data_IF_587295731069
#
_entry.id   IF_587295731069
#
_cell.length_a   1.000
_cell.length_b   1.000
_cell.length_c   1.000
_cell.angle_alpha   90.00
_cell.angle_beta   90.00
_cell.angle_gamma   90.00
#
_symmetry.space_group_name_H-M   'P 1'
#
loop_
_entity.id
_entity.type
_entity.pdbx_description
1 polymer ?
#
# COMPACT_ATOMS: atom_id res chain seq x y z
N UNK A 1 3.01 -14.47 -10.13
CA UNK A 1 2.59 -15.05 -11.34
C UNK A 1 3.41 -16.56 -11.00
N UNK A 2 2.65 -17.57 -10.91
CA UNK A 2 3.04 -19.17 -11.55
C UNK A 2 3.78 -19.00 -12.82
N UNK A 3 5.38 -19.31 -12.67
CA UNK A 3 5.23 -19.52 -14.25
C UNK A 3 4.90 -20.52 -14.99
N UNK A 4 4.81 -21.23 -16.32
CA UNK A 4 4.38 -21.92 -17.02
C UNK A 4 4.64 -23.19 -16.57
N UNK A 5 5.82 -23.52 -15.99
CA UNK A 5 6.58 -24.71 -15.86
C UNK A 5 6.41 -25.08 -13.96
N UNK A 6 6.16 -23.78 -13.41
CA UNK A 6 5.40 -24.13 -11.89
C UNK A 6 3.84 -24.76 -12.16
N UNK A 7 3.02 -24.23 -12.68
CA UNK A 7 1.87 -24.88 -13.38
C UNK A 7 2.03 -26.66 -13.98
N UNK A 8 2.72 -26.62 -14.68
CA UNK A 8 3.26 -27.84 -15.58
C UNK A 8 3.61 -28.96 -14.11
N UNK A 9 4.39 -28.67 -13.23
CA UNK A 9 5.11 -29.34 -12.33
C UNK A 9 3.49 -29.61 -11.13
N UNK A 10 2.94 -28.53 -11.07
CA UNK A 10 1.95 -29.02 -10.12
C UNK A 10 1.15 -29.69 -10.33
N UNK A 11 0.70 -29.93 -12.14
CA UNK A 11 -0.09 -30.48 -12.69
C UNK A 11 0.18 -32.06 -12.54
N UNK A 12 1.02 -31.97 -13.19
CA UNK A 12 1.79 -33.65 -13.20
C UNK A 12 2.19 -34.62 -11.65
N UNK A 13 2.25 -33.40 -10.66
CA UNK A 13 2.48 -34.21 -9.23
C UNK A 13 0.88 -34.52 -8.69
N UNK A 14 -0.30 -34.16 -9.74
CA UNK A 14 -1.75 -35.39 -8.83
C UNK A 14 -1.64 -37.02 -9.79
N UNK A 15 -0.56 -36.83 -11.16
CA UNK A 15 -0.81 -37.91 -11.47
C UNK A 15 0.74 -38.74 -10.78
N UNK A 16 1.76 -37.82 -10.34
CA UNK A 16 2.39 -39.06 -9.65
C UNK A 16 1.85 -39.29 -7.84
N UNK A 17 0.77 -38.95 -7.36
CA UNK A 17 0.36 -38.98 -6.51
C UNK A 17 -0.26 -40.47 -6.34
N UNK A 18 -0.65 -40.88 -7.43
CA UNK A 18 -1.85 -41.99 -7.76
C UNK A 18 -0.64 -43.45 -8.31
N UNK A 19 0.51 -42.98 -8.85
CA UNK A 19 1.90 -43.96 -9.05
C UNK A 19 2.47 -44.24 -7.39
N UNK A 20 2.61 -43.29 -6.69
CA UNK A 20 3.16 -43.82 -5.02
C UNK A 20 4.68 -43.80 -5.43
N UNK A 21 5.51 -44.14 -6.30
CA UNK A 21 6.97 -44.28 -6.58
C UNK A 21 7.38 -43.79 -7.67
N UNK A 22 8.96 -43.70 -7.88
CA UNK A 22 9.84 -43.55 -8.87
C UNK A 22 9.58 -44.29 -9.97
N UNK A 23 9.84 -45.41 -9.55
CA UNK A 23 9.05 -47.00 -10.61
C UNK A 23 8.35 -46.64 -11.47
N UNK A 24 7.21 -46.49 -10.20
CA UNK A 24 6.17 -46.39 -11.04
C UNK A 24 5.53 -45.41 -12.04
N UNK A 25 6.40 -44.42 -11.51
CA UNK A 25 6.38 -42.94 -12.14
C UNK A 25 6.27 -43.34 -13.51
N UNK A 26 8.18 -43.79 -13.65
CA UNK A 26 8.61 -43.46 -14.60
C UNK A 26 8.19 -45.02 -15.51
N UNK A 27 7.73 -46.13 -15.23
CA UNK A 27 6.64 -47.01 -15.94
C UNK A 27 5.23 -46.37 -16.57
N UNK A 28 4.58 -45.24 -15.85
CA UNK A 28 3.32 -44.84 -16.35
C UNK A 28 3.42 -43.22 -16.82
N UNK A 29 3.01 -43.08 -17.67
CA UNK A 29 3.24 -41.75 -17.83
C UNK A 29 1.68 -41.10 -18.30
N UNK A 30 1.90 -39.77 -17.34
CA UNK A 30 0.93 -38.67 -17.20
C UNK A 30 0.04 -38.59 -18.58
N UNK A 31 -1.30 -38.34 -18.84
CA UNK A 31 -2.34 -37.92 -20.16
C UNK A 31 -1.30 -37.16 -20.76
N UNK A 32 -1.07 -37.81 -22.43
CA UNK A 32 -0.43 -36.18 -23.10
C UNK A 32 -0.97 -34.88 -23.27
N UNK A 33 -1.83 -34.71 -22.54
CA UNK A 33 -2.78 -33.16 -22.45
C UNK A 33 -1.88 -32.22 -21.31
N UNK A 34 -1.46 -33.10 -20.29
CA UNK A 34 -0.76 -32.51 -19.33
C UNK A 34 0.79 -31.63 -19.43
N UNK A 35 0.86 -32.20 -21.12
CA UNK A 35 2.64 -32.32 -21.38
C UNK A 35 3.30 -30.60 -21.57
N UNK A 36 2.20 -29.84 -22.29
CA UNK A 36 2.18 -28.92 -22.72
C UNK A 36 3.47 -28.48 -23.68
N UNK A 37 3.85 -29.97 -24.30
CA UNK A 37 4.69 -30.14 -25.56
C UNK A 37 6.08 -30.08 -25.08
N UNK A 38 6.24 -30.40 -23.71
CA UNK A 38 7.55 -31.25 -22.73
C UNK A 38 8.25 -32.20 -23.01
N UNK A 39 8.88 -32.49 -23.56
CA UNK A 39 9.86 -34.10 -23.72
C UNK A 39 9.51 -34.99 -22.25
N UNK A 40 8.95 -36.27 -23.00
CA UNK A 40 9.23 -37.35 -21.25
C UNK A 40 10.45 -37.18 -20.58
N UNK A 41 11.77 -37.14 -21.52
CA UNK A 41 12.17 -36.74 -19.96
C UNK A 41 12.04 -35.82 -18.40
N UNK A 42 11.70 -34.44 -19.14
CA UNK A 42 11.27 -33.82 -17.38
C UNK A 42 10.36 -34.42 -16.76
N UNK A 43 9.26 -35.64 -16.96
CA UNK A 43 8.88 -36.40 -16.76
C UNK A 43 9.57 -37.23 -15.44
N UNK A 44 10.18 -37.82 -15.92
CA UNK A 44 11.11 -38.51 -15.15
C UNK A 44 12.35 -38.14 -13.75
N UNK A 45 12.76 -36.64 -14.56
CA UNK A 45 13.20 -36.20 -14.32
C UNK A 45 12.65 -35.72 -12.53
N UNK A 46 11.35 -35.16 -12.84
CA UNK A 46 10.75 -34.65 -11.83
C UNK A 46 10.08 -35.84 -10.64
N UNK A 47 9.90 -37.26 -11.31
CA UNK A 47 10.03 -38.09 -10.42
C UNK A 47 11.32 -38.60 -9.49
N UNK A 48 12.19 -38.24 -9.95
CA UNK A 48 13.35 -38.72 -9.43
C UNK A 48 14.39 -37.33 -8.47
N UNK A 49 13.67 -36.38 -8.66
CA UNK A 49 14.76 -35.31 -8.25
C UNK A 49 13.71 -34.42 -7.49
N UNK A 50 12.53 -34.40 -7.91
CA UNK A 50 11.29 -33.48 -6.98
C UNK A 50 10.54 -33.71 -6.08
N UNK A 51 9.57 -34.83 -6.84
CA UNK A 51 8.82 -35.24 -5.74
C UNK A 51 8.83 -36.66 -5.03
N UNK A 52 10.30 -37.16 -4.86
CA UNK A 52 11.08 -37.90 -3.72
C UNK A 52 12.30 -37.15 -3.33
N UNK A 53 11.86 -35.96 -3.63
CA UNK A 53 13.18 -34.77 -2.74
C UNK A 53 12.10 -35.19 -1.60
N UNK A 54 13.15 -35.76 -0.15
CA UNK A 54 12.72 -35.71 1.38
C UNK A 54 12.79 -33.82 1.53
N UNK A 55 13.44 -33.13 1.39
CA UNK A 55 13.93 -31.83 1.53
C UNK A 55 11.70 -30.60 1.32
N UNK A 56 11.86 -30.98 0.28
CA UNK A 56 10.84 -31.02 -0.74
C UNK A 56 9.26 -31.21 -0.10
N UNK A 57 9.37 -32.48 0.41
CA UNK A 57 8.47 -33.50 1.13
C UNK A 57 8.02 -32.74 2.50
N UNK A 58 9.27 -33.02 3.23
CA UNK A 58 9.05 -32.35 4.65
C UNK A 58 8.49 -30.52 4.32
N UNK A 59 8.91 -30.02 3.89
CA UNK A 59 8.65 -28.48 3.32
C UNK A 59 7.17 -28.46 3.06
N UNK A 60 6.63 -29.20 2.06
CA UNK A 60 5.09 -29.30 1.48
C UNK A 60 4.45 -29.40 2.68
N UNK A 61 5.08 -30.89 3.27
CA UNK A 61 4.13 -30.85 4.63
C UNK A 61 4.03 -29.82 5.54
N UNK A 62 4.68 -29.53 6.01
CA UNK A 62 4.89 -28.50 7.12
C UNK A 62 3.96 -26.98 6.73
N UNK A 63 4.25 -26.54 5.55
CA UNK A 63 3.52 -25.63 4.44
C UNK A 63 1.91 -25.99 4.63
N UNK A 64 1.98 -27.12 4.26
CA UNK A 64 0.24 -27.69 4.22
C UNK A 64 -0.50 -28.20 5.61
N UNK A 65 0.55 -28.12 6.65
CA UNK A 65 0.08 -27.95 8.34
C UNK A 65 -0.53 -26.89 8.67
N UNK A 66 0.56 -25.69 8.34
CA UNK A 66 0.72 -24.23 8.79
C UNK A 66 -0.65 -23.71 7.58
N UNK A 67 -0.96 -24.05 7.10
CA UNK A 67 -2.29 -23.57 6.14
C UNK A 67 -3.09 -24.30 6.83
N UNK A 68 -3.51 -25.43 7.24
CA UNK A 68 -4.34 -25.90 8.24
C UNK A 68 -4.55 -25.29 9.34
N UNK A 69 -3.89 -25.06 10.33
CA UNK A 69 -3.47 -24.07 11.23
C UNK A 69 -3.63 -22.72 11.04
N UNK A 70 -4.30 -22.12 10.14
CA UNK A 70 -4.29 -20.36 9.88
C UNK A 70 -6.13 -20.50 10.60
N UNK A 71 -5.90 -19.81 11.35
CA UNK A 71 -7.26 -19.55 11.95
C UNK A 71 -7.99 -18.57 11.74
N UNK A 72 -7.97 -18.39 10.33
CA UNK A 72 -8.95 -17.25 9.59
C UNK A 72 -8.09 -17.74 8.21
N UNK A 73 -8.58 -18.18 7.22
CA UNK A 73 -8.28 -18.60 6.01
C UNK A 73 -9.21 -17.15 5.07
N UNK A 74 -8.36 -16.38 4.36
CA UNK A 74 -8.78 -15.38 2.96
C UNK A 74 -9.17 -15.25 2.06
N UNK A 75 -9.86 -14.74 1.03
CA UNK A 75 -10.52 -15.08 -0.49
C UNK A 75 -9.86 -14.16 -0.75
N UNK A 76 -8.45 -13.20 -0.58
CA UNK A 76 -7.84 -12.55 -1.23
C UNK A 76 -6.97 -12.87 -2.23
N UNK A 77 -6.82 -14.19 -2.58
CA UNK A 77 -5.68 -14.89 -3.58
C UNK A 77 -4.40 -14.61 -2.98
N UNK A 78 -3.14 -14.65 -4.06
CA UNK A 78 -2.23 -14.40 -3.98
C UNK A 78 -1.86 -12.71 -4.21
N UNK A 79 -2.59 -11.88 -4.45
CA UNK A 79 -3.08 -10.36 -4.41
C UNK A 79 -2.85 -9.79 -3.19
N UNK A 80 -1.85 -8.36 -3.32
CA UNK A 80 -1.61 -8.03 -1.81
C UNK A 80 -2.61 -6.93 -1.84
N UNK A 81 -3.06 -6.66 -0.71
CA UNK A 81 -4.46 -6.30 0.00
C UNK A 81 -4.33 -4.60 -0.31
N UNK A 82 -3.23 -4.19 -0.06
CA UNK A 82 -2.95 -2.37 -0.59
C UNK A 82 -3.31 -2.74 -2.18
N UNK A 83 -2.87 -3.86 -3.15
CA UNK A 83 -3.70 -3.70 -4.34
C UNK A 83 -4.98 -3.88 -5.04
N UNK A 84 -5.61 -4.94 -3.88
CA UNK A 84 -7.32 -4.69 -3.41
C UNK A 84 -7.74 -3.26 -3.15
N UNK A 85 -7.25 -2.61 -1.92
CA UNK A 85 -7.71 -1.04 -1.84
C UNK A 85 -7.34 -0.42 -3.31
N UNK A 86 -6.24 -0.36 -3.94
CA UNK A 86 -6.24 0.30 -5.09
C UNK A 86 -7.64 -0.03 -6.11
N UNK A 87 -7.22 -1.22 -6.46
CA UNK A 87 -8.31 -1.45 -7.14
C UNK A 87 -9.73 -1.50 -6.96
N UNK A 88 -9.75 -1.13 -5.71
CA UNK A 88 -11.56 -1.00 -5.26
C UNK A 88 -11.93 0.21 -5.39
N UNK A 89 -10.71 1.55 -5.27
CA UNK A 89 -10.72 2.46 -5.15
C UNK A 89 -10.94 3.04 -6.54
N UNK A 90 -10.63 2.74 -7.90
CA UNK A 90 -10.82 2.50 -9.19
C UNK A 90 -12.29 2.31 -9.71
N UNK A 91 -13.10 1.01 -8.24
CA UNK A 91 -14.09 1.30 -8.71
C UNK A 91 -14.67 2.27 -8.41
N UNK A 92 -14.49 3.47 -7.65
CA UNK A 92 -15.41 4.07 -6.67
C UNK A 92 -15.17 4.25 -5.50
N UNK A 93 -15.00 2.78 -4.89
CA UNK A 93 -15.53 2.85 -3.45
C UNK A 93 -14.07 3.27 -2.57
N UNK A 94 -14.66 3.72 -1.49
CA UNK A 94 -13.26 3.94 -0.38
C UNK A 94 -12.48 3.52 -0.15
N UNK A 95 -10.99 4.42 -0.59
CA UNK A 95 -9.79 3.70 -0.58
C UNK A 95 -9.40 3.02 1.18
N UNK A 96 -9.58 1.99 1.66
CA UNK A 96 -9.27 1.67 2.97
C UNK A 96 -8.94 0.13 3.21
N UNK A 97 -8.30 0.25 3.92
CA UNK A 97 -7.37 -1.46 4.04
C UNK A 97 -8.26 -2.21 5.08
N UNK A 98 -8.83 -1.47 6.18
CA UNK A 98 -9.66 -2.05 7.26
C UNK A 98 -10.71 -2.75 6.53
N UNK A 99 -11.35 -2.09 5.42
CA UNK A 99 -12.48 -2.13 4.96
C UNK A 99 -12.17 -3.56 3.57
N UNK A 100 -10.89 -3.22 2.92
CA UNK A 100 -10.55 -4.37 2.19
C UNK A 100 -10.39 -5.58 2.80
N UNK A 101 -9.84 -5.21 3.90
CA UNK A 101 -9.40 -6.73 4.69
C UNK A 101 -11.13 -7.42 5.42
N UNK A 102 -11.51 -6.95 5.70
CA UNK A 102 -13.15 -7.12 6.13
C UNK A 102 -13.54 -8.00 4.56
N UNK A 103 -13.42 -7.32 4.32
CA UNK A 103 -14.45 -7.97 2.25
C UNK A 103 -13.38 -9.22 2.11
N UNK A 104 -12.51 -9.36 1.94
CA UNK A 104 -11.47 -10.78 2.01
C UNK A 104 -11.93 -11.80 3.26
N UNK A 105 -12.37 -11.08 3.91
CA UNK A 105 -13.19 -12.11 5.17
C UNK A 105 -14.21 -12.99 4.89
N UNK A 106 -15.10 -12.19 3.57
CA UNK A 106 -16.50 -12.89 3.68
C UNK A 106 -16.71 -13.76 2.38
N UNK A 107 -17.32 -14.73 2.33
CA UNK A 107 -18.23 -15.27 0.92
C UNK A 107 -18.42 -14.52 -0.05
N UNK A 108 -19.26 -14.84 -1.00
CA UNK A 108 -20.08 -14.67 -2.01
C UNK A 108 -21.52 -14.00 -1.86
N UNK A 109 -22.07 -14.34 -0.71
CA UNK A 109 -23.03 -14.47 0.41
C UNK A 109 -23.11 -12.60 0.67
N UNK A 110 -21.99 -12.38 1.18
CA UNK A 110 -21.23 -11.48 2.06
C UNK A 110 -21.38 -11.36 3.84
N UNK A 111 -21.10 -12.93 3.70
CA UNK A 111 -21.62 -13.46 5.24
C UNK A 111 -19.59 -13.93 5.85
N UNK A 112 -19.58 -13.56 6.74
CA UNK A 112 -18.04 -13.97 7.46
C UNK A 112 -17.79 -15.19 7.58
N UNK A 113 -16.79 -15.62 6.92
CA UNK A 113 -16.17 -17.28 7.16
C UNK A 113 -15.77 -17.39 7.58
N UNK A 114 -15.71 -16.73 8.76
CA UNK A 114 -14.69 -16.74 10.18
C UNK A 114 -14.98 -15.86 11.12
N UNK A 115 -15.49 -16.33 12.39
CA UNK A 115 -16.16 -15.59 13.31
C UNK A 115 -14.38 -15.01 14.37
N UNK A 116 -13.89 -15.67 14.92
CA UNK A 116 -12.23 -14.68 14.49
C UNK A 116 -12.08 -13.57 14.29
N UNK A 117 -12.00 -13.54 12.32
CA UNK A 117 -11.42 -12.60 11.35
C UNK A 117 -12.66 -11.65 11.64
N UNK A 118 -14.46 -11.90 12.21
CA UNK A 118 -15.22 -10.74 12.36
C UNK A 118 -15.07 -10.03 13.72
N UNK A 119 -14.64 -10.59 14.37
CA UNK A 119 -14.79 -10.15 15.86
C UNK A 119 -13.15 -9.19 15.46
N UNK A 120 -11.98 -9.12 15.16
CA UNK A 120 -10.80 -8.29 14.77
C UNK A 120 -11.05 -7.33 13.87
N UNK A 121 -12.35 -7.66 12.91
CA UNK A 121 -12.69 -6.47 12.02
C UNK A 121 -13.84 -5.37 12.80
N UNK A 122 -14.45 -5.91 13.78
CA UNK A 122 -15.45 -5.51 14.35
C UNK A 122 -14.44 -4.13 15.21
N UNK A 123 -12.85 -5.12 15.69
CA UNK A 123 -12.36 -3.94 17.25
C UNK A 123 -11.85 -2.85 16.08
N UNK A 124 -11.03 -3.16 14.63
CA UNK A 124 -10.45 -2.10 14.02
C UNK A 124 -11.52 -1.28 13.68
N UNK A 125 -12.73 -1.87 13.58
CA UNK A 125 -13.74 -0.83 12.87
C UNK A 125 -14.16 -0.08 13.76
N UNK A 126 -14.26 -0.14 15.29
CA UNK A 126 -14.62 0.71 16.49
C UNK A 126 -13.21 1.79 16.48
N UNK A 127 -12.35 1.32 16.43
CA UNK A 127 -11.25 2.10 16.83
C UNK A 127 -11.28 3.17 14.97
N UNK A 128 -11.25 2.92 14.09
CA UNK A 128 -11.30 3.53 12.74
C UNK A 128 -12.39 4.35 12.91
N UNK A 129 -13.91 4.44 13.41
CA UNK A 129 -14.85 5.37 13.74
C UNK A 129 -14.36 6.05 14.80
N UNK A 130 -13.64 5.96 16.01
CA UNK A 130 -12.98 6.39 16.87
C UNK A 130 -12.07 7.72 16.74
N UNK A 131 -11.42 7.14 15.66
CA UNK A 131 -9.91 8.38 14.77
C UNK A 131 -10.75 9.05 14.07
N UNK A 132 -12.03 8.55 12.88
CA UNK A 132 -12.61 9.67 12.19
C UNK A 132 -13.48 10.99 13.03
N UNK A 133 -14.36 9.96 13.88
CA UNK A 133 -14.92 10.87 15.43
C UNK A 133 -14.17 12.04 15.64
N UNK A 134 -12.62 11.85 15.82
CA UNK A 134 -11.68 12.54 16.72
C UNK A 134 -10.97 13.32 15.52
N UNK A 135 -10.90 13.40 14.48
CA UNK A 135 -10.73 14.17 13.19
C UNK A 135 -11.56 15.33 12.86
N UNK A 136 -12.86 14.44 13.45
CA UNK A 136 -13.95 15.29 13.06
C UNK A 136 -13.85 17.01 13.91
N UNK A 137 -13.83 16.80 15.29
CA UNK A 137 -13.91 17.16 16.38
C UNK A 137 -12.79 18.07 15.72
N UNK A 138 -11.42 18.07 15.42
CA UNK A 138 -10.17 18.92 15.24
C UNK A 138 -10.40 19.78 14.23
N UNK A 139 -11.45 19.28 13.14
CA UNK A 139 -11.78 20.06 11.77
C UNK A 139 -12.20 21.22 11.80
N UNK A 140 -11.85 22.20 10.76
CA UNK A 140 -12.75 23.37 10.33
C UNK A 140 -14.22 23.69 11.05
N UNK A 141 -14.96 24.44 11.20
CA UNK A 141 -16.42 24.60 11.97
C UNK A 141 -16.60 24.92 10.48
N UNK A 142 -17.92 23.65 10.17
CA UNK A 142 -18.37 23.85 8.85
C UNK A 142 -17.85 22.95 8.22
N UNK A 143 -16.46 22.01 7.84
CA UNK A 143 -16.33 20.51 7.68
C UNK A 143 -17.35 19.66 7.73
N UNK A 144 -17.90 18.92 6.49
CA UNK A 144 -19.09 18.18 6.55
C UNK A 144 -18.46 16.54 6.84
N UNK A 145 -19.01 15.96 7.87
CA UNK A 145 -18.78 14.49 8.38
C UNK A 145 -18.48 13.67 7.74
N UNK A 146 -18.95 13.75 6.15
CA UNK A 146 -18.86 12.51 5.33
C UNK A 146 -17.83 13.15 4.74
N UNK A 147 -17.15 14.04 4.38
CA UNK A 147 -15.48 14.33 3.81
C UNK A 147 -14.66 13.86 4.54
N UNK A 148 -14.12 13.31 5.83
CA UNK A 148 -13.53 12.83 6.44
C UNK A 148 -13.07 11.78 6.58
N UNK A 149 -11.86 11.36 5.72
CA UNK A 149 -11.80 10.31 5.19
C UNK A 149 -10.01 9.63 5.74
N UNK A 150 -9.96 8.60 6.33
CA UNK A 150 -8.88 7.77 6.79
C UNK A 150 -7.94 8.05 5.72
N UNK A 151 -6.74 8.41 5.81
CA UNK A 151 -5.31 7.92 5.15
C UNK A 151 -5.03 6.72 5.55
N UNK A 152 -4.51 5.56 4.35
CA UNK A 152 -4.20 4.21 4.39
C UNK A 152 -2.25 4.51 5.53
N UNK A 153 -2.35 5.32 6.00
CA UNK A 153 -1.59 6.03 7.11
C UNK A 153 -1.86 5.58 8.42
N UNK A 154 -3.27 6.19 8.34
CA UNK A 154 -3.47 6.52 10.10
C UNK A 154 -4.50 4.76 10.15
N UNK A 155 -4.72 4.23 9.26
CA UNK A 155 -5.88 2.97 9.31
C UNK A 155 -4.17 1.84 9.77
N UNK A 156 -3.15 2.15 9.36
CA UNK A 156 -1.94 0.81 9.39
C UNK A 156 -1.44 0.33 11.06
N UNK A 157 -1.55 1.89 12.22
CA UNK A 157 -1.65 1.20 13.24
C UNK A 157 -2.39 0.48 14.27
N UNK A 158 -3.78 0.49 13.45
CA UNK A 158 -5.11 -0.04 13.68
C UNK A 158 -4.94 -1.72 13.40
N UNK A 159 -4.95 -1.60 12.22
CA UNK A 159 -4.18 -3.08 11.42
C UNK A 159 -3.29 -3.62 12.77
N UNK A 160 -1.92 -3.20 12.67
CA UNK A 160 -1.17 -3.63 13.49
C UNK A 160 -1.01 -3.72 14.93
N UNK A 161 -1.94 -3.43 15.53
CA UNK A 161 -2.50 -3.70 16.98
C UNK A 161 -3.49 -4.78 16.93
N UNK A 162 -4.42 -5.33 16.17
CA UNK A 162 -5.76 -6.06 16.42
C UNK A 162 -4.95 -7.58 15.36
N UNK A 163 -4.51 -7.36 14.24
CA UNK A 163 -3.50 -8.35 13.72
C UNK A 163 -1.98 -8.95 14.29
N UNK A 164 -1.84 -8.08 14.89
CA UNK A 164 0.18 -8.23 15.02
C UNK A 164 0.94 -8.02 14.26
N UNK A 165 2.06 -7.87 14.09
CA UNK A 165 3.31 -7.57 13.19
C UNK A 165 4.30 -8.02 13.58
N UNK A 166 4.71 -8.24 12.64
CA UNK A 166 6.74 -9.20 12.40
C UNK A 166 7.06 -8.33 11.17
N UNK A 167 8.53 -7.37 11.78
CA UNK A 167 9.62 -6.91 11.05
C UNK A 167 7.99 -5.44 10.61
N UNK A 168 8.31 -5.48 9.05
CA UNK A 168 7.93 -4.54 8.69
C UNK A 168 6.30 -4.99 7.78
N UNK A 169 5.97 -6.44 8.11
CA UNK A 169 4.63 -7.19 7.87
C UNK A 169 3.53 -7.20 8.87
N UNK A 170 2.30 -6.61 8.40
CA UNK A 170 1.20 -7.29 9.20
C UNK A 170 0.55 -8.48 8.84
N UNK A 171 0.75 -9.08 9.72
CA UNK A 171 -0.26 -10.42 9.74
C UNK A 171 -1.24 -10.51 8.99
N UNK A 172 -1.58 -11.56 7.84
CA UNK A 172 -2.73 -11.77 6.94
C UNK A 172 -2.73 -10.45 5.80
N UNK A 173 -2.22 -9.24 6.44
CA UNK A 173 -2.09 -7.97 4.76
C UNK A 173 -0.90 -8.27 4.11
N UNK A 174 0.26 -8.89 4.67
CA UNK A 174 1.65 -8.82 4.36
C UNK A 174 2.59 -7.62 3.89
N UNK A 175 3.57 -7.08 3.59
CA UNK A 175 4.28 -6.26 3.67
C UNK A 175 3.81 -5.02 2.90
N UNK A 176 3.65 -4.10 3.89
CA UNK A 176 2.88 -2.16 4.18
C UNK A 176 4.01 -1.38 3.19
N UNK A 177 3.87 -1.14 2.08
CA UNK A 177 4.40 0.15 1.88
C UNK A 177 4.21 1.19 2.64
N UNK A 178 5.26 1.74 3.66
CA UNK A 178 5.42 2.99 4.49
C UNK A 178 5.21 4.33 2.95
N UNK A 179 4.54 4.63 3.01
CA UNK A 179 4.76 5.81 2.52
C UNK A 179 5.45 7.00 2.01
N UNK A 180 5.91 6.72 3.83
CA UNK A 180 6.83 7.69 4.48
C UNK A 180 8.24 7.74 4.67
N UNK A 181 8.55 6.85 4.33
CA UNK A 181 10.29 6.02 4.42
C UNK A 181 10.91 5.53 3.24
N UNK A 182 10.46 5.23 1.76
CA UNK A 182 10.88 5.23 0.89
C UNK A 182 11.54 5.85 -0.25
N UNK A 183 12.18 7.07 0.29
CA UNK A 183 13.19 8.01 -0.78
C UNK A 183 14.19 6.96 -0.68
N UNK A 184 14.62 5.84 -0.81
CA UNK A 184 15.99 5.24 -0.34
C UNK A 184 15.76 3.44 -0.84
N UNK A 185 14.84 3.14 -1.14
CA UNK A 185 14.98 1.42 -1.30
C UNK A 185 13.86 1.32 -1.66
N UNK A 186 13.31 1.39 -2.90
CA UNK A 186 13.03 0.80 -4.65
C UNK A 186 13.17 -0.21 -4.85
N UNK A 187 13.58 -1.38 -3.79
CA UNK A 187 14.32 -2.60 -4.10
C UNK A 187 13.37 -3.42 -5.22
N UNK A 188 13.68 -3.25 -6.66
CA UNK A 188 12.87 -4.32 -7.67
C UNK A 188 12.04 -5.26 -7.26
N UNK A 189 10.63 -5.39 -7.35
CA UNK A 189 9.77 -6.46 -7.99
C UNK A 189 8.83 -5.47 -8.45
N UNK A 190 8.92 -5.56 -10.08
CA UNK A 190 7.62 -5.96 -11.18
C UNK A 190 6.88 -4.08 -10.82
N UNK A 191 7.35 -3.93 -11.72
CA UNK A 191 6.43 -2.49 -12.54
C UNK A 191 7.32 -1.37 -12.86
N UNK A 192 7.21 -1.18 -14.04
CA UNK A 192 7.78 0.06 -14.79
C UNK A 192 6.40 1.18 -14.61
N UNK A 193 6.89 1.68 -13.28
CA UNK A 193 6.11 2.84 -13.26
C UNK A 193 6.68 3.88 -14.07
N UNK A 194 6.04 4.11 -14.94
CA UNK A 194 6.07 5.07 -16.19
C UNK A 194 6.34 6.68 -15.52
N UNK A 195 5.54 6.70 -14.61
CA UNK A 195 5.08 7.98 -13.90
C UNK A 195 6.12 8.28 -12.79
N UNK A 196 6.98 7.36 -12.33
CA UNK A 196 7.55 7.88 -11.20
C UNK A 196 8.84 9.04 -11.24
N UNK A 197 9.23 9.09 -12.98
CA UNK A 197 10.43 9.75 -13.01
C UNK A 197 9.67 11.44 -13.22
N UNK A 198 8.53 10.85 -13.84
CA UNK A 198 7.40 12.29 -14.16
C UNK A 198 7.07 13.43 -13.56
N UNK A 199 6.85 12.32 -12.18
CA UNK A 199 6.14 13.05 -11.18
C UNK A 199 7.67 13.90 -10.24
N UNK A 200 8.75 13.26 -10.04
CA UNK A 200 10.13 13.41 -9.81
C UNK A 200 10.51 15.01 -10.21
N UNK A 201 10.68 14.94 -11.72
CA UNK A 201 10.74 15.95 -12.63
C UNK A 201 9.71 17.10 -11.88
N UNK A 202 8.72 16.56 -12.13
CA UNK A 202 7.61 17.91 -11.76
C UNK A 202 8.20 18.37 -10.25
N UNK A 203 8.06 17.41 -9.26
CA UNK A 203 8.64 17.91 -7.93
C UNK A 203 9.78 18.91 -8.00
N UNK A 204 10.84 18.57 -8.42
CA UNK A 204 12.24 19.36 -8.72
C UNK A 204 11.93 20.89 -9.70
N UNK A 205 11.21 20.49 -10.27
CA UNK A 205 10.06 21.84 -10.94
C UNK A 205 9.73 22.92 -9.94
N UNK A 206 8.87 22.41 -9.41
CA UNK A 206 8.17 22.89 -8.36
C UNK A 206 8.94 23.51 -7.18
N UNK A 207 10.15 22.92 -6.72
CA UNK A 207 11.37 23.59 -5.72
C UNK A 207 11.44 24.87 -6.30
N UNK A 208 12.53 24.96 -7.39
CA UNK A 208 13.21 25.14 -8.10
C UNK A 208 11.70 26.27 -7.90
N UNK A 209 10.74 26.61 -8.39
CA UNK A 209 9.60 27.61 -8.79
C UNK A 209 9.74 28.06 -7.15
N UNK A 210 9.53 27.31 -6.37
CA UNK A 210 9.48 27.66 -4.63
C UNK A 210 10.42 28.71 -4.49
N UNK A 211 11.65 28.53 -4.57
CA UNK A 211 13.29 28.88 -4.10
C UNK A 211 13.10 30.12 -4.82
N UNK A 212 12.79 30.34 -6.27
CA UNK A 212 12.66 31.38 -6.66
C UNK A 212 11.90 32.99 -6.65
N UNK A 213 10.53 31.90 -5.80
CA UNK A 213 9.59 33.18 -5.54
C UNK A 213 9.90 33.56 -4.17
N UNK A 214 10.48 32.66 -3.32
CA UNK A 214 10.93 32.98 -2.19
C UNK A 214 11.97 33.91 -2.07
N UNK A 215 13.20 34.07 -3.18
CA UNK A 215 13.73 35.31 -3.63
C UNK A 215 13.16 36.70 -4.02
N UNK A 216 12.19 36.53 -4.63
CA UNK A 216 11.78 37.37 -5.27
C UNK A 216 10.63 38.55 -4.26
N UNK A 217 10.56 37.63 -3.72
CA UNK A 217 9.85 37.93 -2.31
C UNK A 217 10.66 38.66 -1.40
N UNK A 218 11.99 38.40 -0.81
CA UNK A 218 13.21 38.76 -0.30
C UNK A 218 13.52 40.12 -0.92
N UNK A 219 13.64 40.29 -2.61
CA UNK A 219 13.58 41.78 -3.31
C UNK A 219 12.71 42.64 -2.95
N UNK A 220 11.67 42.18 -3.11
CA UNK A 220 10.38 42.83 -3.15
C UNK A 220 10.32 43.81 -1.53
N UNK A 221 10.69 42.66 -0.33
CA UNK A 221 10.58 43.25 0.64
C UNK A 221 11.00 44.66 0.98
N UNK A 222 12.21 43.90 1.00
CA UNK A 222 13.65 45.20 0.53
C UNK A 222 13.37 46.15 0.15
N UNK A 223 13.05 46.49 -1.06
CA UNK A 223 12.23 47.69 -2.30
C UNK A 223 11.40 48.46 -1.10
N UNK A 224 10.67 47.86 -0.50
CA UNK A 224 9.24 48.70 -0.27
C UNK A 224 10.10 49.00 1.41
N UNK A 225 10.95 48.36 1.95
CA UNK A 225 11.71 49.02 3.12
C UNK A 225 12.34 49.92 2.92
N UNK A 226 13.07 49.57 1.89
CA UNK A 226 14.17 51.13 1.52
C UNK A 226 13.33 52.23 0.56
N UNK A 227 12.24 52.04 0.32
CA UNK A 227 10.90 53.26 -0.22
C UNK A 227 10.72 53.71 0.80
N UNK A 228 10.48 53.15 1.99
CA UNK A 228 9.43 53.65 3.57
C UNK A 228 10.47 54.26 3.92
N UNK A 229 11.88 54.06 4.13
CA UNK A 229 12.91 54.93 4.44
C UNK A 229 13.44 56.06 3.78
N UNK A 230 12.65 56.39 2.50
CA UNK A 230 13.38 56.91 1.40
C UNK A 230 12.29 58.04 1.59
N UNK A 231 11.20 57.78 1.76
CA UNK A 231 10.16 58.90 2.15
C UNK A 231 10.43 60.23 3.35
N UNK A 232 10.57 60.97 2.85
CA UNK A 232 11.23 62.39 3.66
C UNK A 232 9.82 62.34 4.50
N UNK A 233 9.92 63.12 5.56
CA UNK A 233 8.40 63.54 6.06
C UNK A 233 8.23 64.81 5.88
N UNK A 234 7.82 65.68 4.71
CA UNK A 234 7.01 66.90 4.82
C UNK A 234 6.04 66.93 5.50
N UNK A 235 6.70 67.51 6.55
CA UNK A 235 5.77 68.66 7.29
C UNK A 235 6.61 69.73 8.02
N UNK A 236 7.10 71.04 7.35
CA UNK A 236 7.85 72.01 7.43
C UNK A 236 7.03 72.63 8.63
N UNK A 237 6.49 72.52 10.32
CA UNK A 237 6.46 73.36 10.61
C UNK A 237 7.21 74.86 10.80
N UNK A 238 7.27 75.87 10.09
CA UNK A 238 7.98 77.40 10.22
C UNK A 238 7.74 77.96 9.15
N UNK A 239 6.36 78.10 8.53
CA UNK A 239 5.86 79.02 7.83
C UNK A 239 4.29 79.45 7.86
N UNK A 240 3.96 80.04 9.40
CA UNK A 240 3.26 80.87 9.22
C UNK A 240 3.45 82.49 9.82
N UNK A 241 2.66 82.77 8.88
CA UNK A 241 2.49 84.26 9.25
C UNK A 241 1.88 84.87 10.47
N UNK A 242 2.82 85.75 10.91
CA UNK A 242 2.15 86.20 12.05
C UNK A 242 1.28 87.17 12.00
N UNK A 243 0.06 86.96 12.59
CA UNK A 243 -0.92 88.40 12.57
C UNK A 243 0.12 89.96 13.58
N UNK A 244 0.15 91.02 12.89
CA UNK A 244 0.06 92.15 13.57
C UNK A 244 -1.19 92.64 14.44
N UNK A 245 -0.86 92.58 15.52
CA UNK A 245 -1.88 93.00 16.60
C UNK A 245 -0.89 94.57 17.32
N UNK A 246 -1.42 95.76 16.62
CA UNK A 246 -0.86 97.08 16.94
C UNK A 246 -2.47 97.24 18.02
N UNK A 247 -2.26 97.28 19.00
CA UNK A 247 -2.90 98.16 20.11
C UNK A 247 -2.51 98.22 21.85
#
# INVERSE_FOLDING_TARGET
MSTAYSQFKSRLKKEWQGFGSPELGRANLPNADLWNERHVSHWHWLCDNIYTNQSCIKIAEKNSANRYMQQHTHRAGARPYVQHALAASKEGKELSLINNWGGKHKDDNHEWINEVAKKKYEKMEVERIALIEKLYREAPEGTPHDSIKLTLEAEFPIMAKELGRKGRMIHGIGNVPHIHSNIHRVSACAGTNSEVPELRALINQLTINMLSMKEQNGHLKAQVESLLRQSPGQMSEDDFPHPSTNF
#
